data_IF_133081663731
#
_entry.id   IF_133081663731
#
_cell.length_a   1.000
_cell.length_b   1.000
_cell.length_c   1.000
_cell.angle_alpha   90.00
_cell.angle_beta   90.00
_cell.angle_gamma   90.00
#
_symmetry.space_group_name_H-M   'P 1'
#
loop_
_entity.id
_entity.type
_entity.pdbx_description
1 polymer ?
#
# COMPACT_ATOMS: atom_id res chain seq x y z
N UNK A 1 28.95 6.76 -1.02
CA UNK A 1 28.89 7.95 -0.43
C UNK A 1 27.12 7.41 0.53
N UNK A 2 27.47 7.44 1.52
CA UNK A 2 26.46 7.30 2.70
C UNK A 2 25.12 8.59 2.44
N UNK A 3 23.62 8.42 2.68
CA UNK A 3 23.12 9.12 2.33
C UNK A 3 23.22 10.25 3.28
N UNK A 4 23.12 11.51 3.22
CA UNK A 4 22.95 12.57 4.05
C UNK A 4 22.38 13.23 5.00
N UNK A 5 20.95 12.19 4.93
CA UNK A 5 19.61 12.41 5.98
C UNK A 5 19.98 10.50 6.27
N UNK A 6 19.87 10.20 7.60
CA UNK A 6 19.79 8.84 7.96
C UNK A 6 18.35 8.52 7.33
N UNK A 7 18.35 6.96 6.59
CA UNK A 7 17.43 6.44 6.57
C UNK A 7 16.27 6.45 7.90
N UNK A 8 14.89 6.49 7.19
CA UNK A 8 13.94 6.32 7.97
C UNK A 8 13.18 4.98 7.88
N UNK A 9 12.92 4.15 8.97
CA UNK A 9 12.12 2.82 9.04
C UNK A 9 10.89 2.96 8.27
N UNK A 10 10.25 1.88 6.99
CA UNK A 10 9.03 2.03 6.82
C UNK A 10 7.68 1.98 7.31
N UNK A 11 8.20 1.46 8.64
CA UNK A 11 6.99 1.43 9.62
C UNK A 11 6.63 3.09 10.02
N UNK A 12 7.26 4.15 9.74
CA UNK A 12 6.99 5.59 10.49
C UNK A 12 6.27 6.68 9.66
N UNK A 13 4.89 7.39 10.73
CA UNK A 13 4.42 8.22 10.20
C UNK A 13 4.60 8.95 8.99
N UNK A 14 3.86 9.14 8.50
CA UNK A 14 4.15 10.81 7.40
C UNK A 14 4.85 11.78 8.06
N UNK A 15 4.52 12.02 9.51
CA UNK A 15 4.94 12.92 10.38
C UNK A 15 6.34 12.64 10.56
N UNK A 16 6.98 11.98 10.76
CA UNK A 16 8.28 11.04 10.84
C UNK A 16 9.09 11.36 9.65
N UNK A 17 8.06 11.32 8.57
CA UNK A 17 8.42 11.61 6.95
C UNK A 17 9.08 12.72 6.79
N UNK A 18 8.08 13.68 6.91
CA UNK A 18 7.81 15.26 6.60
C UNK A 18 9.19 15.76 7.86
N UNK A 19 9.31 15.88 9.34
CA UNK A 19 10.21 16.12 9.99
C UNK A 19 11.52 15.76 9.65
N UNK A 20 11.94 14.34 9.29
CA UNK A 20 13.20 13.96 8.64
C UNK A 20 13.33 14.75 6.92
N UNK A 21 12.78 14.97 5.83
CA UNK A 21 13.45 15.75 4.90
C UNK A 21 12.37 17.42 5.34
N UNK A 22 12.82 18.14 6.60
CA UNK A 22 12.18 19.20 6.86
C UNK A 22 11.29 19.75 6.05
N UNK A 23 10.42 19.11 5.93
CA UNK A 23 8.78 19.80 5.03
C UNK A 23 7.93 19.81 6.27
N UNK A 24 7.40 20.74 5.92
CA UNK A 24 6.20 21.45 6.68
C UNK A 24 5.02 21.07 6.07
N UNK A 25 4.08 19.92 7.07
CA UNK A 25 2.63 19.76 6.25
C UNK A 25 1.63 21.10 5.90
N UNK A 26 1.75 22.09 6.94
CA UNK A 26 0.53 22.70 6.76
C UNK A 26 1.33 23.97 6.00
N UNK A 27 2.20 24.52 5.30
CA UNK A 27 2.71 24.75 3.82
C UNK A 27 2.05 24.28 2.34
N UNK A 28 1.84 25.00 1.72
CA UNK A 28 1.06 24.54 0.23
C UNK A 28 2.22 23.84 -0.21
N UNK A 29 3.39 24.37 -0.36
CA UNK A 29 4.12 24.56 -0.96
C UNK A 29 5.28 22.74 -0.82
N UNK A 30 5.59 22.21 0.25
CA UNK A 30 5.73 20.69 1.13
C UNK A 30 4.72 20.02 0.80
N UNK A 31 3.56 20.51 0.53
CA UNK A 31 2.04 19.71 0.27
C UNK A 31 2.22 19.37 -1.07
N UNK A 32 2.54 20.22 -2.01
CA UNK A 32 2.69 20.16 -3.56
C UNK A 32 3.83 18.89 -3.86
N UNK A 33 4.54 19.30 -3.02
CA UNK A 33 5.90 18.44 -3.13
C UNK A 33 5.74 17.04 -2.96
N UNK A 34 5.26 16.75 -1.34
CA UNK A 34 4.70 15.44 -1.34
C UNK A 34 4.09 14.92 -2.08
N UNK A 35 2.51 15.39 -2.88
CA UNK A 35 2.15 14.76 -3.98
C UNK A 35 3.09 14.33 -4.92
N UNK A 36 3.92 15.25 -5.37
CA UNK A 36 4.67 14.69 -6.62
C UNK A 36 5.61 13.62 -6.27
N UNK A 37 6.16 13.66 -5.32
CA UNK A 37 6.88 12.18 -4.59
C UNK A 37 6.14 11.02 -4.54
N UNK A 38 4.83 11.00 -4.23
CA UNK A 38 3.83 10.36 -3.98
C UNK A 38 3.39 9.66 -5.50
N UNK A 39 3.07 11.04 -6.67
CA UNK A 39 3.03 10.55 -7.55
C UNK A 39 3.59 9.57 -8.82
N UNK A 40 5.20 10.23 -8.58
CA UNK A 40 6.46 8.69 -8.99
C UNK A 40 6.42 7.92 -8.38
N UNK A 41 5.73 7.72 -7.08
CA UNK A 41 6.11 6.47 -6.57
C UNK A 41 4.86 5.47 -6.83
N UNK A 42 3.84 5.86 -7.52
CA UNK A 42 2.54 5.56 -7.71
C UNK A 42 2.76 4.80 -9.04
N UNK A 43 3.56 5.55 -9.95
CA UNK A 43 3.69 5.25 -11.35
C UNK A 43 5.11 3.82 -11.33
N UNK A 44 5.76 4.45 -10.80
CA UNK A 44 7.01 3.25 -10.24
C UNK A 44 5.75 1.80 -9.87
N UNK A 45 4.88 2.10 -8.59
CA UNK A 45 4.46 0.86 -7.88
C UNK A 45 3.75 0.27 -9.74
N UNK A 46 2.91 1.17 -9.91
CA UNK A 46 2.49 0.40 -11.16
C UNK A 46 2.84 -0.46 -12.16
N UNK A 47 3.85 0.26 -12.56
CA UNK A 47 4.83 -0.47 -13.37
C UNK A 47 5.95 -2.12 -12.74
N UNK A 48 6.29 -2.00 -11.63
CA UNK A 48 6.66 -2.47 -11.07
C UNK A 48 5.46 -4.26 -10.50
N UNK A 49 4.50 -3.94 -10.22
CA UNK A 49 3.09 -4.75 -10.13
C UNK A 49 2.64 -5.18 -11.13
N UNK A 50 3.11 -4.69 -12.81
CA UNK A 50 2.14 -5.06 -13.79
C UNK A 50 3.45 -6.17 -14.57
N UNK A 51 4.83 -6.04 -13.84
CA UNK A 51 6.33 -6.79 -14.87
C UNK A 51 6.67 -8.33 -14.63
N UNK A 52 6.54 -9.20 -15.06
CA UNK A 52 6.52 -10.94 -14.37
C UNK A 52 7.73 -10.76 -14.14
N UNK A 53 8.78 -10.00 -14.65
CA UNK A 53 10.08 -9.89 -14.19
C UNK A 53 10.53 -9.60 -13.29
N UNK A 54 9.85 -8.71 -12.57
CA UNK A 54 9.28 -8.21 -11.13
C UNK A 54 9.14 -9.34 -10.06
N UNK A 55 8.13 -10.67 -10.18
CA UNK A 55 8.40 -11.73 -9.65
C UNK A 55 9.47 -12.33 -8.69
N UNK A 56 8.92 -12.88 -7.74
CA UNK A 56 10.19 -13.52 -7.28
C UNK A 56 10.15 -14.96 -7.72
N UNK A 57 11.63 -15.48 -8.15
CA UNK A 57 11.84 -16.74 -8.98
C UNK A 57 10.96 -17.93 -8.89
N UNK A 58 10.14 -17.94 -7.63
CA UNK A 58 9.67 -19.29 -7.48
C UNK A 58 8.27 -18.56 -7.84
N UNK A 59 7.57 -17.94 -7.81
CA UNK A 59 6.34 -17.38 -8.69
C UNK A 59 6.54 -16.66 -10.28
N UNK A 60 7.69 -16.66 -10.55
CA UNK A 60 7.65 -16.38 -12.24
C UNK A 60 7.06 -17.48 -13.21
N UNK A 61 7.26 -18.71 -13.42
CA UNK A 61 6.47 -19.65 -14.06
C UNK A 61 4.73 -20.00 -13.57
N UNK A 62 4.61 -19.48 -12.58
CA UNK A 62 2.97 -19.88 -11.97
C UNK A 62 1.61 -19.58 -12.88
N UNK A 63 1.47 -19.46 -13.40
CA UNK A 63 -0.16 -19.23 -14.13
C UNK A 63 -1.39 -18.81 -13.15
N UNK A 64 -1.10 -18.89 -11.86
CA UNK A 64 -2.46 -18.72 -11.32
C UNK A 64 -1.71 -17.21 -10.74
N UNK A 65 -0.58 -16.97 -10.81
CA UNK A 65 0.19 -15.49 -10.28
C UNK A 65 -0.10 -14.28 -11.53
N UNK A 66 -1.24 -13.65 -11.47
CA UNK A 66 -1.81 -12.77 -12.26
C UNK A 66 -1.54 -11.51 -11.77
N UNK A 67 -1.30 -10.02 -12.69
CA UNK A 67 -0.97 -8.96 -12.02
C UNK A 67 -2.34 -8.08 -11.87
N UNK A 68 -2.53 -7.14 -10.49
CA UNK A 68 -1.46 -6.23 -10.29
C UNK A 68 -0.99 -7.25 -9.24
N UNK A 69 0.36 -7.48 -9.39
CA UNK A 69 1.47 -8.13 -8.05
C UNK A 69 1.33 -7.29 -6.38
N UNK A 70 1.55 -7.95 -5.41
CA UNK A 70 1.49 -8.18 -4.47
C UNK A 70 2.90 -7.12 -3.85
N UNK A 71 2.98 -6.86 -3.11
CA UNK A 71 4.49 -6.47 -2.27
C UNK A 71 5.50 -7.73 -2.19
N UNK A 72 4.80 -8.95 -1.37
CA UNK A 72 5.53 -10.49 -0.92
C UNK A 72 5.52 -11.04 -2.01
N UNK A 73 4.86 -10.65 -3.84
CA UNK A 73 5.56 -11.48 -4.47
C UNK A 73 6.49 -11.00 -5.62
N UNK A 74 6.90 -9.64 -5.07
CA UNK A 74 7.85 -9.34 -5.88
C UNK A 74 9.23 -8.82 -4.62
N UNK A 75 10.18 -9.44 -5.99
CA UNK A 75 11.53 -9.65 -5.35
C UNK A 75 12.52 -7.77 -5.39
N UNK A 76 13.19 -8.49 -4.12
CA UNK A 76 14.42 -6.91 -3.73
C UNK A 76 14.52 -6.71 -4.84
N UNK A 77 15.48 -7.40 -5.97
CA UNK A 77 16.47 -6.61 -7.41
C UNK A 77 15.79 -6.01 -7.98
N UNK A 78 13.75 -6.32 -7.94
CA UNK A 78 13.12 -5.45 -8.92
C UNK A 78 12.32 -4.48 -8.05
N UNK A 79 12.18 -4.21 -6.78
CA UNK A 79 12.52 -3.26 -5.98
C UNK A 79 13.39 -1.95 -6.04
N UNK A 80 14.50 -2.89 -5.85
CA UNK A 80 15.94 -1.85 -6.27
C UNK A 80 15.78 -1.31 -7.42
N UNK A 81 15.93 -1.63 -8.73
CA UNK A 81 16.02 -1.02 -9.54
C UNK A 81 14.97 -0.26 -10.14
N UNK A 82 13.64 -0.12 -9.62
CA UNK A 82 12.23 0.66 -9.70
C UNK A 82 12.77 1.51 -8.69
N UNK A 83 13.56 1.39 -7.99
CA UNK A 83 14.25 2.85 -7.12
C UNK A 83 15.02 3.66 -8.05
N UNK A 84 15.81 2.75 -8.38
CA UNK A 84 16.93 3.56 -9.36
C UNK A 84 16.29 4.35 -10.32
N UNK A 85 15.55 3.93 -11.34
CA UNK A 85 14.02 4.17 -11.93
C UNK A 85 13.26 5.66 -11.76
N UNK A 86 12.77 5.47 -10.27
CA UNK A 86 11.92 6.61 -10.09
C UNK A 86 13.01 7.70 -10.02
N UNK A 87 14.61 7.88 -9.32
CA UNK A 87 15.40 8.42 -9.54
C UNK A 87 15.78 9.40 -10.48
N UNK A 88 16.19 8.34 -11.55
CA UNK A 88 16.44 8.80 -12.46
C UNK A 88 15.75 9.93 -13.11
N UNK A 89 14.56 9.39 -13.71
CA UNK A 89 12.93 9.78 -14.02
C UNK A 89 12.37 11.20 -13.26
N UNK A 90 13.11 11.32 -12.05
CA UNK A 90 12.48 12.06 -10.65
C UNK A 90 12.41 13.44 -11.30
N UNK A 91 11.35 14.14 -11.08
CA UNK A 91 11.11 15.71 -11.33
C UNK A 91 12.18 16.74 -11.18
N UNK A 92 12.94 18.07 -11.38
CA UNK A 92 14.04 18.80 -10.61
C UNK A 92 13.37 18.90 -8.87
N UNK A 93 12.66 19.73 -9.12
CA UNK A 93 11.78 19.31 -7.87
C UNK A 93 11.99 18.55 -6.47
N UNK A 94 11.45 17.00 -7.07
CA UNK A 94 11.65 15.90 -6.31
C UNK A 94 12.95 15.08 -5.99
N UNK A 95 13.75 15.62 -7.06
CA UNK A 95 15.51 14.91 -7.39
C UNK A 95 16.14 15.64 -6.27
N UNK A 96 16.18 16.66 -5.61
CA UNK A 96 17.03 17.57 -5.21
C UNK A 96 16.56 17.09 -4.21
N UNK A 97 15.31 16.45 -2.95
CA UNK A 97 15.34 15.36 -1.99
C UNK A 97 15.63 14.15 -1.80
N UNK A 98 15.48 13.60 -3.05
CA UNK A 98 15.70 12.28 -2.95
C UNK A 98 17.37 12.35 -3.10
N UNK A 99 18.48 13.02 -3.70
CA UNK A 99 19.63 13.23 -3.21
C UNK A 99 20.19 12.80 -1.54
N UNK A 100 19.25 13.75 -0.70
CA UNK A 100 19.79 13.57 0.60
C UNK A 100 19.15 12.25 0.89
N UNK A 101 18.65 10.98 0.26
CA UNK A 101 18.30 10.01 0.53
C UNK A 101 19.16 9.11 -0.46
N UNK A 102 19.98 9.14 -1.01
CA UNK A 102 21.22 8.39 -1.64
C UNK A 102 21.97 7.77 -1.11
N UNK A 103 21.82 6.47 -0.92
CA UNK A 103 22.96 5.85 -0.75
C UNK A 103 23.98 4.68 -1.78
N UNK A 104 24.97 5.41 -1.84
CA UNK A 104 25.97 4.45 -3.05
C UNK A 104 26.89 3.97 -2.34
N UNK A 105 27.19 3.63 -1.10
CA UNK A 105 28.39 3.01 -0.70
C UNK A 105 27.99 1.68 -0.92
N UNK A 106 26.65 1.69 -0.24
CA UNK A 106 25.99 -0.46 -0.08
C UNK A 106 26.62 -0.70 -1.41
N UNK A 107 26.62 -2.17 -1.56
CA UNK A 107 27.02 -3.19 -2.73
C UNK A 107 25.69 -2.62 -3.57
N UNK A 108 24.39 -2.10 -3.31
CA UNK A 108 23.68 -1.97 -3.95
C UNK A 108 23.12 -0.63 -3.86
N UNK A 109 23.26 -0.01 -4.71
CA UNK A 109 22.58 2.11 -4.72
C UNK A 109 21.68 1.87 -4.26
N UNK A 110 20.87 2.50 -3.47
CA UNK A 110 19.59 2.43 -2.48
C UNK A 110 19.03 4.03 -2.50
N UNK A 111 17.85 4.22 -2.40
CA UNK A 111 17.26 5.51 -2.21
C UNK A 111 16.15 5.12 -0.80
N UNK A 112 16.39 5.91 0.24
CA UNK A 112 15.55 5.11 1.32
C UNK A 112 14.22 6.35 1.45
N UNK A 113 14.25 7.55 0.99
CA UNK A 113 13.03 8.05 0.63
C UNK A 113 12.30 7.91 -0.52
N UNK A 114 12.67 7.22 -1.42
CA UNK A 114 11.97 6.36 -2.41
C UNK A 114 11.11 5.18 -2.32
N UNK A 115 12.17 4.48 -1.68
CA UNK A 115 11.64 3.59 -0.82
C UNK A 115 10.86 3.07 0.12
N UNK A 116 10.91 4.39 0.98
CA UNK A 116 9.56 4.97 2.05
C UNK A 116 8.35 5.19 1.17
N UNK A 117 7.75 5.80 -0.09
CA UNK A 117 7.49 6.38 -0.83
C UNK A 117 6.81 5.10 -1.29
N UNK A 118 7.67 4.50 -1.85
CA UNK A 118 6.81 3.04 -2.81
C UNK A 118 6.19 2.09 -1.32
N UNK A 119 6.83 1.69 -0.61
CA UNK A 119 5.96 1.03 1.09
C UNK A 119 4.55 1.20 1.38
N UNK A 120 4.61 2.85 1.27
CA UNK A 120 3.46 3.61 2.03
C UNK A 120 2.44 3.37 0.51
N UNK A 121 2.50 4.07 -0.69
CA UNK A 121 1.99 3.26 -1.61
C UNK A 121 1.35 2.46 -1.61
N UNK A 122 1.85 1.38 -1.56
CA UNK A 122 1.49 -0.09 -1.57
C UNK A 122 0.37 -0.41 -0.48
N UNK A 123 0.94 0.31 1.10
CA UNK A 123 0.10 -0.27 1.82
C UNK A 123 -1.49 1.05 1.28
N UNK A 124 -1.28 2.08 1.04
CA UNK A 124 -2.66 2.35 0.75
C UNK A 124 -3.82 1.46 -0.19
N UNK A 125 -2.91 1.19 -1.45
CA UNK A 125 -3.57 0.09 -2.46
C UNK A 125 -4.18 -0.74 -1.76
N UNK A 126 -3.30 -1.64 -1.11
CA UNK A 126 -3.66 -3.27 -0.53
C UNK A 126 -5.33 -3.27 0.92
N UNK A 127 -4.77 -1.73 1.73
CA UNK A 127 -5.80 -1.43 2.62
C UNK A 127 -7.43 -0.79 1.51
N UNK A 128 -7.58 -0.44 0.70
CA UNK A 128 -8.55 0.01 0.04
C UNK A 128 -8.86 -1.39 -0.81
N UNK A 129 -8.12 -2.62 -1.30
CA UNK A 129 -8.66 -3.63 -1.62
C UNK A 129 -9.43 -4.63 -0.51
N UNK A 130 -8.48 -4.65 0.58
CA UNK A 130 -9.61 -5.49 1.58
C UNK A 130 -10.84 -4.75 2.21
N UNK A 131 -11.09 -3.60 2.22
CA UNK A 131 -12.09 -3.10 1.91
C UNK A 131 -13.61 -3.63 1.09
N UNK A 132 -12.91 -3.51 -0.23
CA UNK A 132 -13.79 -3.43 -0.92
C UNK A 132 -14.06 -5.17 -1.44
N UNK A 133 -13.20 -6.37 -0.94
CA UNK A 133 -13.41 -7.20 -0.70
C UNK A 133 -14.90 -7.65 0.40
N UNK A 134 -14.05 -7.17 2.16
CA UNK A 134 -15.65 -6.88 2.82
C UNK A 134 -16.57 -6.65 2.73
N UNK A 135 -16.84 -5.47 1.62
CA UNK A 135 -18.58 -4.79 0.94
C UNK A 135 -18.51 -5.81 0.20
N UNK A 136 -18.50 -6.80 -0.57
CA UNK A 136 -18.66 -8.10 -1.76
C UNK A 136 -18.89 -9.42 -0.98
N UNK A 137 -19.62 -9.17 0.60
CA UNK A 137 -19.89 -10.37 0.75
C UNK A 137 -21.33 -10.91 -0.15
N UNK A 138 -21.64 -12.46 -0.79
CA UNK A 138 -22.87 -12.01 -1.40
C UNK A 138 -24.05 -12.15 -0.44
N UNK A 139 -24.88 -11.36 -0.77
CA UNK A 139 -26.25 -11.16 -0.22
C UNK A 139 -26.83 -12.59 -1.23
N UNK A 140 -27.05 -13.34 0.13
CA UNK A 140 -27.67 -14.79 -0.65
C UNK A 140 -28.85 -14.78 -1.13
N UNK A 141 -28.77 -14.85 -2.49
CA UNK A 141 -30.17 -15.00 -2.80
C UNK A 141 -31.16 -15.63 -2.51
N UNK A 142 -32.12 -15.46 -1.94
CA UNK A 142 -33.52 -16.11 -1.22
C UNK A 142 -34.41 -15.51 -2.08
N UNK A 143 -34.61 -16.53 -3.20
CA UNK A 143 -35.85 -16.61 -3.99
C UNK A 143 -37.44 -16.12 -3.50
N UNK A 144 -38.03 -15.10 -3.68
CA UNK A 144 -39.16 -14.19 -3.41
C UNK A 144 -40.48 -14.65 -4.27
N UNK A 145 -40.51 -15.64 -4.27
CA UNK A 145 -41.87 -15.74 -5.31
C UNK A 145 -42.88 -15.55 -3.51
N UNK A 146 -44.06 -14.89 -4.24
CA UNK A 146 -45.05 -13.90 -3.53
C UNK A 146 -46.82 -14.87 -4.10
N UNK A 147 -47.82 -15.16 -3.48
CA UNK A 147 -48.07 -14.28 -2.35
C UNK A 147 -49.29 -15.43 -1.23
N UNK A 148 -49.35 -14.82 0.03
CA UNK A 148 -50.96 -14.35 -0.15
C UNK A 148 -51.27 -15.54 1.27
N UNK A 149 -51.92 -14.88 2.43
CA UNK A 149 -52.55 -15.37 3.53
C UNK A 149 -52.32 -15.95 4.02
N UNK A 150 -51.92 -15.32 5.64
CA UNK A 150 -53.39 -16.26 7.09
C UNK A 150 -52.34 -17.02 7.83
N UNK A 151 -52.39 -17.07 9.59
CA UNK A 151 -53.01 -16.03 10.08
C UNK A 151 -52.68 -16.00 11.45
N UNK A 152 -53.04 -15.51 12.52
CA UNK A 152 -53.15 -15.30 14.13
C UNK A 152 -51.54 -14.52 14.86
N UNK A 153 -51.51 -13.98 15.77
CA UNK A 153 -50.84 -13.38 16.76
C UNK A 153 -50.72 -14.27 18.28
N UNK A 154 -50.71 -13.88 19.29
CA UNK A 154 -49.08 -13.88 20.03
C UNK A 154 -48.90 -14.69 20.94
N UNK A 155 -47.45 -14.45 22.07
CA UNK A 155 -47.14 -14.17 22.96
C UNK A 155 -45.58 -14.17 22.97
N UNK A 156 -44.77 -13.15 23.90
CA UNK A 156 -44.28 -12.94 25.18
C UNK A 156 -43.03 -14.08 25.78
N UNK A 157 -42.08 -13.44 25.03
CA UNK A 157 -40.63 -13.75 26.25
C UNK A 157 -40.02 -15.11 26.52
N UNK A 158 -38.80 -15.21 27.06
CA UNK A 158 -37.76 -13.89 27.40
C UNK A 158 -36.13 -14.62 26.92
N UNK A 159 -35.45 -13.55 27.08
CA UNK A 159 -33.51 -13.73 27.11
C UNK A 159 -33.10 -15.12 27.95
N UNK A 160 -32.03 -15.52 27.25
CA UNK A 160 -31.90 -16.81 28.09
C UNK A 160 -30.22 -15.80 28.44
N UNK A 161 -29.66 -16.03 29.57
CA UNK A 161 -28.15 -15.46 29.86
C UNK A 161 -27.31 -16.87 30.87
N UNK A 162 -26.41 -17.17 30.10
CA UNK A 162 -25.56 -18.61 30.93
C UNK A 162 -24.25 -18.37 31.28
N UNK A 163 -24.26 -17.61 32.77
CA UNK A 163 -23.01 -17.64 33.53
C UNK A 163 -23.96 -18.08 35.04
N UNK A 164 -23.61 -19.05 35.53
CA UNK A 164 -23.84 -19.21 36.82
C UNK A 164 -23.27 -21.46 36.86
N UNK A 165 -23.09 -21.45 37.99
CA UNK A 165 -22.43 -22.99 38.13
C UNK A 165 -21.23 -23.30 37.42
N UNK A 166 -20.28 -23.50 37.67
CA UNK A 166 -19.48 -24.01 38.89
C UNK A 166 -19.20 -23.62 40.14
#
# INVERSE_FOLDING_TARGET
MPPLLPPLAQSESKKRFFERLMLDPDEPIHRKLYGLMKAEAVEGRSRIASSPEALIPSLRNDPKVEPPYSNAQISEAATQREILRIYERARPETRRYYELGRDTDRMNEDNWIIRWMLWHVNRYRDNRNHHKKKSRSPSTVRDSISPAAETVQPTSRPYWDPVRHS
#
